data_IF_379548343147
#
_entry.id   IF_379548343147
#
_cell.length_a   1.000
_cell.length_b   1.000
_cell.length_c   1.000
_cell.angle_alpha   90.00
_cell.angle_beta   90.00
_cell.angle_gamma   90.00
#
_symmetry.space_group_name_H-M   'P 1'
#
loop_
_entity.id
_entity.type
_entity.pdbx_description
1 polymer ?
#
# COMPACT_ATOMS: atom_id res chain seq x y z
N UNK A 1 42.38 2.64 1.20
CA UNK A 1 40.66 2.17 0.46
C UNK A 1 39.95 3.60 0.97
N UNK A 2 39.47 4.05 -0.47
CA UNK A 2 38.28 5.49 0.08
C UNK A 2 37.44 4.81 0.57
N UNK A 3 36.78 5.71 2.18
CA UNK A 3 36.20 5.66 2.91
C UNK A 3 34.60 7.01 1.91
N UNK A 4 34.26 6.07 1.44
CA UNK A 4 32.99 6.79 0.23
C UNK A 4 31.65 6.05 0.71
N UNK A 5 31.00 6.93 1.38
CA UNK A 5 29.62 6.44 1.87
C UNK A 5 28.82 6.21 0.54
N UNK A 6 27.57 5.12 0.55
CA UNK A 6 27.03 5.27 -0.26
C UNK A 6 25.59 6.23 -0.36
N UNK A 7 26.07 6.58 -1.63
CA UNK A 7 24.66 8.11 -1.81
C UNK A 7 23.90 7.08 -3.05
N UNK A 8 22.42 7.02 -2.93
CA UNK A 8 21.53 6.42 -3.75
C UNK A 8 21.67 6.88 -5.08
N UNK A 9 21.99 8.47 -5.08
CA UNK A 9 21.95 9.05 -6.20
C UNK A 9 23.41 8.51 -7.31
N UNK A 10 24.05 8.91 -6.54
CA UNK A 10 25.37 8.34 -7.36
C UNK A 10 25.72 6.97 -7.76
N UNK A 11 25.20 5.82 -6.99
CA UNK A 11 25.07 4.50 -6.38
C UNK A 11 24.62 3.34 -7.21
N UNK A 12 23.00 4.21 -7.69
CA UNK A 12 22.06 3.34 -8.34
C UNK A 12 21.57 3.64 -9.82
N UNK A 13 21.20 2.35 -10.65
CA UNK A 13 20.64 2.70 -11.68
C UNK A 13 18.91 2.28 -11.58
N UNK A 14 18.54 2.73 -12.90
CA UNK A 14 16.93 2.67 -13.21
C UNK A 14 16.94 1.72 -14.10
N UNK A 15 15.67 0.54 -13.70
CA UNK A 15 15.02 -0.12 -15.33
C UNK A 15 13.35 -0.67 -14.76
N UNK A 16 13.18 -1.07 -15.79
CA UNK A 16 11.88 -1.32 -15.71
C UNK A 16 11.40 -2.33 -14.54
N UNK A 17 10.40 -1.63 -14.44
CA UNK A 17 10.07 -2.66 -13.04
C UNK A 17 9.58 -4.27 -12.81
N UNK A 18 9.72 -4.97 -11.99
CA UNK A 18 9.70 -6.20 -12.39
C UNK A 18 8.62 -6.94 -11.65
N UNK A 19 7.90 -6.00 -10.49
CA UNK A 19 7.59 -6.49 -9.71
C UNK A 19 5.98 -5.63 -9.14
N UNK A 20 5.22 -5.94 -10.26
CA UNK A 20 3.41 -5.69 -10.13
C UNK A 20 2.87 -6.87 -10.92
N UNK A 21 1.35 -6.49 -10.42
CA UNK A 21 0.57 -7.56 -10.34
C UNK A 21 -0.77 -7.82 -9.35
N UNK A 22 -1.68 -8.39 -9.48
CA UNK A 22 -2.82 -8.96 -8.47
C UNK A 22 -2.27 -10.31 -7.34
N UNK A 23 -2.21 -9.76 -5.91
CA UNK A 23 -2.67 -10.63 -5.10
C UNK A 23 -3.97 -11.24 -5.11
N UNK A 24 -4.09 -12.74 -4.54
CA UNK A 24 -5.57 -13.03 -4.46
C UNK A 24 -6.65 -11.93 -3.64
N UNK A 25 -6.01 -10.83 -3.12
CA UNK A 25 -6.77 -10.38 -1.96
C UNK A 25 -6.64 -8.56 -2.74
N UNK A 26 -5.26 -8.24 -3.02
CA UNK A 26 -5.43 -6.69 -3.63
C UNK A 26 -4.29 -6.69 -4.48
N UNK A 27 -4.05 -6.05 -5.02
CA UNK A 27 -3.13 -4.99 -6.49
C UNK A 27 -1.88 -4.41 -5.48
N UNK A 28 -0.41 -4.48 -6.37
CA UNK A 28 0.27 -4.28 -5.63
C UNK A 28 1.35 -4.06 -6.95
N UNK A 29 2.08 -3.14 -6.55
CA UNK A 29 3.49 -2.21 -7.83
C UNK A 29 4.90 -1.61 -6.82
N UNK A 30 5.21 -2.31 -7.03
CA UNK A 30 6.80 -1.56 -6.81
C UNK A 30 7.52 -0.21 -7.46
N UNK A 31 7.54 1.07 -6.97
CA UNK A 31 8.00 1.94 -7.33
C UNK A 31 9.40 2.29 -7.15
N UNK A 32 10.05 3.40 -7.89
CA UNK A 32 11.23 4.16 -7.35
C UNK A 32 10.68 5.20 -6.83
N UNK A 33 11.38 5.45 -5.86
CA UNK A 33 11.68 6.29 -4.63
C UNK A 33 11.37 7.84 -5.15
N UNK A 34 11.85 8.39 -6.03
CA UNK A 34 11.93 9.61 -6.89
C UNK A 34 10.74 9.25 -7.80
N UNK A 35 9.51 8.76 -8.35
CA UNK A 35 8.51 8.43 -9.32
C UNK A 35 7.58 9.86 -8.47
N UNK A 36 7.36 10.46 -9.94
CA UNK A 36 6.30 11.80 -9.47
C UNK A 36 5.03 11.26 -8.97
N UNK A 37 4.30 11.74 -7.62
CA UNK A 37 3.12 11.56 -7.08
C UNK A 37 2.16 11.39 -8.27
N UNK A 38 2.13 12.58 -9.21
CA UNK A 38 1.12 12.85 -10.01
C UNK A 38 0.92 11.39 -10.64
N UNK A 39 2.07 10.68 -11.36
CA UNK A 39 2.05 9.40 -12.22
C UNK A 39 1.54 8.16 -11.27
N UNK A 40 1.73 7.87 -10.13
CA UNK A 40 1.10 6.73 -8.46
C UNK A 40 -0.38 7.68 -8.74
N UNK A 41 -0.88 8.86 -8.75
CA UNK A 41 -2.35 8.69 -8.24
C UNK A 41 -2.99 8.45 -9.68
N UNK A 42 -2.28 9.02 -10.58
CA UNK A 42 -2.88 8.44 -12.10
C UNK A 42 -3.35 6.71 -12.29
N UNK A 43 -2.29 6.16 -11.86
CA UNK A 43 -2.10 4.84 -11.61
C UNK A 43 -3.16 4.49 -10.87
N UNK A 44 -3.48 4.91 -9.75
CA UNK A 44 -4.37 4.50 -8.48
C UNK A 44 -5.57 4.59 -9.31
N UNK A 45 -6.06 5.68 -9.99
CA UNK A 45 -7.36 6.36 -10.40
C UNK A 45 -7.51 5.28 -11.73
N UNK A 46 -6.82 5.53 -12.76
CA UNK A 46 -7.00 5.41 -14.00
C UNK A 46 -7.06 4.23 -13.94
N UNK A 47 -5.93 3.14 -13.54
CA UNK A 47 -5.65 1.67 -13.69
C UNK A 47 -5.65 0.74 -12.58
N UNK A 48 -6.34 1.03 -11.42
CA UNK A 48 -6.94 0.28 -10.50
C UNK A 48 -8.30 0.83 -10.18
N UNK A 49 -8.35 1.62 -11.02
CA UNK A 49 -10.05 1.91 -10.56
C UNK A 49 -10.30 2.66 -9.39
N UNK A 50 -9.47 3.27 -8.56
CA UNK A 50 -9.95 3.47 -7.24
C UNK A 50 -10.69 4.85 -7.21
N UNK A 51 -11.32 5.22 -6.87
CA UNK A 51 -12.43 6.58 -6.40
C UNK A 51 -11.54 7.31 -6.49
N UNK A 52 -11.77 8.34 -6.81
CA UNK A 52 -10.91 9.84 -6.29
C UNK A 52 -11.03 10.03 -4.65
N UNK A 53 -10.21 10.09 -4.17
CA UNK A 53 -10.83 10.53 -2.76
C UNK A 53 -11.60 12.18 -2.25
N UNK A 54 -12.35 12.26 -1.36
CA UNK A 54 -12.30 13.66 -1.17
C UNK A 54 -12.06 14.16 0.23
N UNK A 55 -11.13 13.25 0.84
CA UNK A 55 -9.98 13.33 1.93
C UNK A 55 -9.28 12.06 2.04
N UNK A 56 -7.64 12.15 2.50
CA UNK A 56 -6.31 11.40 2.49
C UNK A 56 -6.46 11.30 4.25
N UNK A 57 -6.34 9.97 4.89
CA UNK A 57 -5.98 10.07 6.19
C UNK A 57 -4.87 8.67 6.08
N UNK A 58 -3.91 9.56 6.55
CA UNK A 58 -2.78 9.09 6.90
C UNK A 58 -2.56 8.19 8.56
N UNK A 59 -2.27 7.15 8.82
CA UNK A 59 -2.17 6.72 10.10
C UNK A 59 -1.17 5.99 9.96
N UNK A 60 0.03 6.54 11.10
CA UNK A 60 1.41 6.64 11.76
C UNK A 60 1.71 5.80 12.45
N UNK A 61 1.95 4.94 12.87
CA UNK A 61 2.50 4.39 14.23
C UNK A 61 3.81 3.72 14.14
N UNK A 62 4.05 3.10 15.51
CA UNK A 62 5.68 2.49 15.95
C UNK A 62 5.65 1.21 14.85
N UNK A 63 6.66 0.93 14.51
CA UNK A 63 7.07 0.09 14.37
C UNK A 63 7.56 -1.10 15.56
N UNK A 64 6.88 -2.34 15.96
CA UNK A 64 7.32 -2.69 16.78
C UNK A 64 6.35 -3.75 17.28
N UNK A 65 6.69 -4.82 17.95
CA UNK A 65 5.68 -5.97 18.71
C UNK A 65 5.03 -5.30 19.87
N UNK A 66 4.76 -4.07 20.16
CA UNK A 66 4.62 -3.85 21.52
C UNK A 66 2.67 -4.05 21.38
N UNK A 67 2.20 -4.55 22.59
CA UNK A 67 0.64 -5.27 22.36
C UNK A 67 -0.01 -3.74 22.38
N UNK A 68 -0.85 -3.51 20.91
CA UNK A 68 -1.66 -2.51 21.03
C UNK A 68 -2.52 -2.49 21.86
N UNK A 69 -3.10 -1.54 22.66
CA UNK A 69 -4.18 -1.78 23.58
C UNK A 69 -5.42 -1.61 22.95
N UNK A 70 -6.07 -2.30 23.35
CA UNK A 70 -7.47 -3.06 23.32
C UNK A 70 -8.55 -2.02 22.51
N UNK A 71 -8.23 -0.55 23.16
CA UNK A 71 -9.16 0.32 22.53
C UNK A 71 -9.23 1.17 21.58
N UNK A 72 -7.64 1.45 20.99
CA UNK A 72 -6.94 1.52 19.79
C UNK A 72 -7.79 0.67 18.89
N UNK A 73 -7.51 -0.56 18.74
CA UNK A 73 -8.69 -1.41 17.73
C UNK A 73 -10.01 -0.97 17.43
N UNK A 74 -10.64 -0.64 18.80
CA UNK A 74 -12.14 -0.41 18.87
C UNK A 74 -12.03 0.97 18.39
N UNK A 75 -11.35 1.98 18.29
CA UNK A 75 -11.62 3.47 17.99
C UNK A 75 -11.35 3.10 16.33
N UNK A 76 -10.26 2.37 16.05
CA UNK A 76 -10.19 2.19 14.45
C UNK A 76 -11.26 1.75 13.59
N UNK A 77 -12.25 0.81 14.29
CA UNK A 77 -13.25 -0.45 14.03
C UNK A 77 -14.44 1.08 13.58
N UNK A 78 -14.56 1.26 15.15
CA UNK A 78 -16.07 1.89 15.28
C UNK A 78 -15.68 3.42 14.44
N UNK A 79 -15.10 4.11 14.57
CA UNK A 79 -14.34 5.87 14.11
C UNK A 79 -13.96 5.42 12.84
N UNK A 80 -12.58 5.46 12.69
CA UNK A 80 -11.98 5.54 11.58
C UNK A 80 -12.68 4.83 10.31
N UNK A 81 -12.79 3.47 10.23
CA UNK A 81 -12.99 2.81 9.25
C UNK A 81 -14.48 2.69 8.92
N UNK A 82 -15.33 3.51 9.41
CA UNK A 82 -16.86 3.91 9.73
C UNK A 82 -16.91 5.21 8.66
N UNK A 83 -15.59 6.10 9.12
CA UNK A 83 -15.83 7.44 8.99
C UNK A 83 -15.30 7.59 7.86
N UNK A 84 -14.38 7.12 6.71
CA UNK A 84 -13.64 6.92 5.83
C UNK A 84 -14.68 5.84 4.64
N UNK A 85 -15.78 4.83 5.49
CA UNK A 85 -16.42 4.17 4.06
C UNK A 85 -17.36 5.72 4.04
N UNK A 86 -18.25 6.79 5.08
CA UNK A 86 -18.84 7.34 5.05
C UNK A 86 -19.22 8.71 3.57
N UNK A 87 -17.36 8.79 3.90
CA UNK A 87 -17.11 10.33 3.07
C UNK A 87 -16.48 9.97 1.93
N UNK A 88 -15.94 8.04 1.63
CA UNK A 88 -15.12 7.81 0.43
C UNK A 88 -13.89 8.43 1.07
N UNK A 89 -13.00 8.33 1.98
CA UNK A 89 -12.24 8.67 2.31
C UNK A 89 -10.86 7.59 1.63
N UNK A 90 -9.51 7.74 1.36
CA UNK A 90 -8.61 7.08 1.46
C UNK A 90 -7.91 7.22 3.00
N UNK A 91 -7.35 5.88 3.11
CA UNK A 91 -6.82 5.55 4.47
C UNK A 91 -5.46 5.05 3.61
N UNK A 92 -4.52 5.70 4.12
CA UNK A 92 -2.59 5.42 4.09
C UNK A 92 -2.12 4.97 5.17
N UNK A 93 -1.55 4.00 5.28
CA UNK A 93 -0.64 3.11 6.18
C UNK A 93 0.78 2.52 6.08
N UNK A 94 1.56 2.59 6.77
CA UNK A 94 2.92 1.69 6.52
C UNK A 94 3.00 0.06 6.20
N UNK A 95 1.47 -0.34 5.71
CA UNK A 95 1.21 -1.04 4.63
C UNK A 95 1.71 -2.60 5.63
N UNK A 96 2.96 -2.62 6.34
CA UNK A 96 3.18 -4.24 7.23
C UNK A 96 2.31 -4.46 8.10
N UNK A 97 2.54 -6.06 8.14
CA UNK A 97 1.64 -6.94 9.07
C UNK A 97 2.24 -6.37 10.42
N UNK A 98 2.66 -5.43 11.09
CA UNK A 98 2.78 -5.13 12.71
C UNK A 98 2.21 -3.89 12.98
N UNK A 99 2.31 -3.26 14.14
CA UNK A 99 2.13 -1.87 15.02
C UNK A 99 0.50 -1.90 14.02
N UNK A 100 0.37 -0.30 14.21
CA UNK A 100 -0.95 0.38 13.82
C UNK A 100 -1.71 -0.25 12.62
N UNK A 101 -0.48 -0.65 11.90
CA UNK A 101 -1.15 -0.47 9.91
C UNK A 101 -1.99 -2.18 9.91
N UNK A 102 -1.19 -3.20 10.73
CA UNK A 102 -1.96 -4.37 11.20
C UNK A 102 -3.48 -4.48 11.52
N UNK A 103 -3.65 -3.39 12.92
CA UNK A 103 -4.92 -3.21 13.27
C UNK A 103 -5.88 -2.08 12.27
N UNK A 104 -5.35 -1.57 11.29
CA UNK A 104 -6.16 -0.61 10.45
C UNK A 104 -6.63 -1.85 9.38
N UNK A 105 -5.76 -2.97 8.85
CA UNK A 105 -5.89 -3.81 8.33
C UNK A 105 -7.39 -4.77 8.78
N UNK A 106 -7.32 -4.95 10.03
CA UNK A 106 -8.29 -6.33 10.69
C UNK A 106 -9.26 -5.51 10.75
N UNK A 107 -9.11 -4.00 11.39
CA UNK A 107 -10.40 -3.34 11.28
C UNK A 107 -10.95 -3.41 10.01
N UNK A 108 -10.52 -2.96 8.81
CA UNK A 108 -11.24 -2.62 7.58
C UNK A 108 -12.04 -4.41 7.40
N UNK A 109 -10.90 -5.59 7.84
CA UNK A 109 -11.48 -6.84 6.91
C UNK A 109 -12.48 -7.17 7.51
N UNK A 110 -12.70 -6.52 8.74
CA UNK A 110 -13.91 -7.26 9.93
C UNK A 110 -14.72 -6.43 9.87
N UNK A 111 -14.79 -5.21 9.56
CA UNK A 111 -15.50 -4.30 8.78
C UNK A 111 -16.29 -4.76 7.50
N UNK A 112 -15.62 -5.05 6.45
CA UNK A 112 -16.16 -5.99 5.22
C UNK A 112 -16.73 -7.35 5.65
N UNK A 113 -16.55 -8.20 6.54
CA UNK A 113 -16.97 -9.22 6.83
C UNK A 113 -18.36 -9.10 7.40
N UNK A 114 -18.76 -7.92 8.62
CA UNK A 114 -19.63 -7.59 9.56
C UNK A 114 -20.94 -6.46 7.96
N UNK A 115 -20.31 -6.60 6.78
CA UNK A 115 -21.29 -5.87 5.82
C UNK A 115 -22.06 -6.73 4.85
N UNK A 116 -23.21 -7.12 5.63
CA UNK A 116 -23.95 -7.80 4.78
C UNK A 116 -24.45 -7.00 3.74
N UNK A 117 -24.48 -8.20 2.58
CA UNK A 117 -24.92 -7.71 0.87
C UNK A 117 -25.24 -6.52 0.14
N UNK A 118 -25.95 -5.37 0.99
CA UNK A 118 -26.36 -3.96 0.11
C UNK A 118 -25.35 -3.36 0.56
N UNK A 119 -25.13 -3.09 -0.78
CA UNK A 119 -24.45 -1.97 -1.70
C UNK A 119 -23.37 -0.41 -0.56
N UNK A 120 -22.82 -1.03 0.06
CA UNK A 120 -21.94 0.04 0.85
C UNK A 120 -20.43 0.36 0.25
N UNK A 121 -20.64 1.26 0.70
CA UNK A 121 -19.13 1.76 0.01
C UNK A 121 -18.00 1.18 0.04
N UNK A 122 -16.97 0.84 -0.36
CA UNK A 122 -16.03 -0.03 -0.34
C UNK A 122 -14.83 0.89 0.72
N UNK A 123 -14.13 0.90 1.81
CA UNK A 123 -13.18 1.31 1.87
C UNK A 123 -11.80 1.20 1.36
N UNK A 124 -11.08 2.13 1.07
CA UNK A 124 -10.38 2.08 0.02
C UNK A 124 -8.80 2.31 1.07
N UNK A 125 -7.81 1.29 1.20
CA UNK A 125 -6.84 1.42 2.24
C UNK A 125 -5.19 1.58 1.33
N UNK A 126 -4.64 2.26 1.27
CA UNK A 126 -3.04 2.38 0.80
C UNK A 126 -2.35 1.96 1.79
N UNK A 127 -1.13 0.29 1.82
CA UNK A 127 0.39 0.63 1.76
C UNK A 127 1.48 0.98 1.29
N UNK A 128 1.92 1.56 2.05
CA UNK A 128 2.74 2.30 1.57
C UNK A 128 4.40 2.10 2.83
N UNK A 129 4.64 0.52 1.82
CA UNK A 129 5.84 -0.41 2.94
C UNK A 129 7.16 -0.33 2.03
N UNK A 130 8.66 -0.22 2.83
CA UNK A 130 9.30 -0.41 2.03
C UNK A 130 9.62 -1.50 1.56
N UNK A 131 9.14 -2.53 0.56
CA UNK A 131 10.21 -3.32 -0.41
C UNK A 131 11.06 -4.17 0.42
N UNK A 132 12.50 -3.84 0.77
CA UNK A 132 13.26 -4.26 1.47
C UNK A 132 12.89 -4.97 3.28
N UNK A 133 12.05 -4.35 3.40
CA UNK A 133 10.82 -5.17 4.69
C UNK A 133 9.97 -6.20 4.31
N UNK A 134 9.54 -6.38 3.01
CA UNK A 134 8.37 -6.55 2.44
C UNK A 134 9.25 -8.11 2.60
N UNK A 135 8.38 -9.10 3.60
CA UNK A 135 9.02 -10.85 3.24
C UNK A 135 8.75 -11.68 2.07
N UNK A 136 9.24 -12.42 2.11
CA UNK A 136 9.26 -13.14 0.85
C UNK A 136 9.20 -12.29 -0.88
N UNK A 137 9.39 -11.29 -0.50
CA UNK A 137 9.51 -10.15 -2.03
C UNK A 137 10.29 -11.13 -3.21
N UNK A 138 10.94 -11.54 -3.15
CA UNK A 138 11.51 -12.55 -4.22
C UNK A 138 10.61 -13.27 -4.84
N UNK A 139 9.72 -13.86 -3.99
CA UNK A 139 7.94 -14.55 -4.98
C UNK A 139 7.20 -13.45 -5.75
N UNK A 140 7.30 -11.79 -5.53
CA UNK A 140 6.39 -10.92 -6.29
C UNK A 140 7.12 -10.19 -7.24
N UNK A 141 8.56 -10.57 -7.68
CA UNK A 141 9.39 -10.59 -8.46
C UNK A 141 9.04 -11.23 -9.63
N UNK A 142 8.80 -10.79 -11.39
CA UNK A 142 8.26 -11.81 -11.72
C UNK A 142 7.15 -12.65 -11.66
N UNK A 143 5.98 -12.09 -11.05
CA UNK A 143 4.95 -13.24 -10.83
C UNK A 143 4.12 -13.00 -11.75
N UNK A 144 3.89 -14.42 -12.04
CA UNK A 144 3.56 -14.75 -13.44
C UNK A 144 1.50 -13.83 -13.69
N UNK A 145 1.25 -12.36 -13.82
CA UNK A 145 0.12 -12.43 -14.19
C UNK A 145 -0.29 -12.15 -15.35
N UNK A 146 -1.21 -13.23 -16.12
CA UNK A 146 -2.36 -12.84 -17.25
C UNK A 146 -3.30 -11.78 -17.03
N UNK A 147 -2.68 -10.51 -17.77
CA UNK A 147 -2.97 -9.45 -18.55
C UNK A 147 -2.47 -8.81 -19.10
N UNK A 148 -2.22 -9.00 -20.27
CA UNK A 148 -1.96 -7.51 -20.94
C UNK A 148 -2.67 -6.30 -20.81
N UNK A 149 -1.73 -5.09 -20.86
CA UNK A 149 -2.01 -3.91 -20.64
C UNK A 149 -1.53 -2.84 -19.64
N UNK A 150 -0.09 -3.15 -19.02
CA UNK A 150 0.50 -1.87 -18.60
C UNK A 150 1.96 -1.84 -19.07
N UNK A 151 2.70 -1.62 -20.20
CA UNK A 151 3.34 -1.22 -20.52
C UNK A 151 3.31 0.50 -20.69
N UNK A 152 3.21 0.72 -19.35
CA UNK A 152 4.06 2.12 -19.12
C UNK A 152 5.39 1.71 -18.89
N UNK A 153 6.13 2.63 -19.91
CA UNK A 153 7.99 2.01 -19.72
C UNK A 153 7.73 3.12 -18.67
N UNK A 154 7.52 2.70 -16.85
CA UNK A 154 7.88 2.83 -15.70
C UNK A 154 9.72 2.45 -15.81
N UNK A 155 10.50 3.22 -16.08
CA UNK A 155 12.21 3.52 -15.67
C UNK A 155 11.95 3.28 -13.93
N UNK A 156 12.38 2.58 -13.52
CA UNK A 156 12.38 2.17 -11.88
C UNK A 156 13.56 1.02 -11.18
N UNK A 157 14.69 1.54 -10.50
CA UNK A 157 15.17 0.95 -9.73
C UNK A 157 15.28 2.48 -8.66
N UNK A 158 14.82 2.72 -7.51
CA UNK A 158 15.34 2.49 -6.57
C UNK A 158 14.03 2.59 -5.66
N UNK A 159 13.77 1.15 -4.83
CA UNK A 159 13.05 0.66 -3.60
C UNK A 159 12.59 2.02 -2.72
N UNK A 160 10.92 2.04 -2.92
CA UNK A 160 10.12 1.33 -1.82
C UNK A 160 8.55 1.72 -1.81
N UNK A 161 8.06 0.85 -2.28
CA UNK A 161 6.65 1.51 -1.94
C UNK A 161 6.02 -0.34 -2.48
N UNK A 162 5.09 -0.73 -1.78
CA UNK A 162 3.52 -1.79 -1.84
C UNK A 162 2.37 -1.27 -1.15
N UNK A 163 1.51 -1.31 -1.87
CA UNK A 163 0.12 -1.53 -1.61
C UNK A 163 0.21 -2.66 -1.22
N UNK A 164 -0.40 -3.19 0.26
CA UNK A 164 -1.22 -4.17 0.32
C UNK A 164 -2.56 -4.20 1.48
N UNK A 165 -3.65 -5.06 0.76
CA UNK A 165 -4.44 -5.19 1.48
C UNK A 165 -5.25 -6.47 1.88
N UNK A 166 -4.88 -7.30 2.57
CA UNK A 166 -5.29 -8.23 3.39
C UNK A 166 -5.25 -8.97 4.89
#
# INVERSE_FOLDING_TARGET
CQNTSWDSQQHSSEYPTDAFGELEFAGFLRLSCDTPPQVIYTLMTEHWGLPSPNLVVSVVGGEGHEKIKPWVRDILRKGLVRAAQSTGAWILTGGLKEGVSRCVGEAVKDHGAAASTVSQKKVTVIGVTPWGLVHNRQQLVNAQVLNLLCFVPLQSVKCQMLLNAA
#
